data_IF_462668957889
#
_entry.id   IF_462668957889
#
_cell.length_a   1.000
_cell.length_b   1.000
_cell.length_c   1.000
_cell.angle_alpha   90.00
_cell.angle_beta   90.00
_cell.angle_gamma   90.00
#
_symmetry.space_group_name_H-M   'P 1'
#
loop_
_entity.id
_entity.type
_entity.pdbx_description
1 polymer ?
#
# COMPACT_ATOMS: atom_id res chain seq x y z
N UNK A 1 4.26 -26.44 -10.88
CA UNK A 1 3.67 -25.68 -11.56
C UNK A 1 3.59 -26.73 -12.44
N UNK A 2 2.43 -28.00 -12.58
CA UNK A 2 2.31 -28.78 -13.27
C UNK A 2 0.95 -29.15 -14.14
N UNK A 3 0.64 -29.77 -15.22
CA UNK A 3 -0.23 -29.60 -16.14
C UNK A 3 -0.98 -28.72 -17.07
N UNK A 4 0.01 -27.84 -17.72
CA UNK A 4 -0.32 -26.86 -18.57
C UNK A 4 -0.40 -27.70 -19.69
N UNK A 5 1.02 -28.83 -20.16
CA UNK A 5 0.90 -29.48 -21.12
C UNK A 5 -0.29 -30.51 -21.68
N UNK A 6 -0.75 -31.23 -20.21
CA UNK A 6 -1.54 -31.78 -20.19
C UNK A 6 -3.24 -31.38 -20.58
N UNK A 7 -3.02 -30.34 -20.37
CA UNK A 7 -4.41 -29.37 -20.65
C UNK A 7 -4.20 -29.54 -21.68
N UNK A 8 -3.25 -28.91 -22.35
CA UNK A 8 -3.09 -28.42 -24.13
C UNK A 8 -3.37 -30.03 -24.64
N UNK A 9 -2.81 -30.77 -24.09
CA UNK A 9 -2.88 -31.96 -24.61
C UNK A 9 -4.25 -32.68 -25.26
N UNK A 10 -5.06 -32.32 -24.15
CA UNK A 10 -6.63 -33.07 -23.68
C UNK A 10 -7.12 -32.43 -25.14
N UNK A 11 -7.09 -30.78 -24.97
CA UNK A 11 -7.90 -29.72 -26.08
C UNK A 11 -7.35 -30.42 -27.00
N UNK A 12 -5.86 -30.35 -27.78
CA UNK A 12 -5.60 -30.79 -29.02
C UNK A 12 -5.73 -31.65 -29.72
N UNK A 13 -6.08 -32.91 -28.72
CA UNK A 13 -6.88 -34.34 -29.24
C UNK A 13 -8.31 -34.14 -29.47
N UNK A 14 -8.89 -32.79 -29.09
CA UNK A 14 -10.46 -33.19 -28.87
C UNK A 14 -10.95 -32.15 -30.01
N UNK A 15 -9.75 -31.25 -30.92
CA UNK A 15 -9.72 -30.95 -32.22
C UNK A 15 -11.06 -29.80 -32.38
N UNK A 16 -11.29 -29.09 -31.26
CA UNK A 16 -11.70 -28.28 -31.51
C UNK A 16 -10.73 -26.88 -31.35
N UNK A 17 -10.82 -26.63 -32.43
CA UNK A 17 -10.33 -24.57 -32.60
C UNK A 17 -10.99 -23.77 -32.26
N UNK A 18 -11.37 -24.28 -31.44
CA UNK A 18 -12.73 -23.25 -30.81
C UNK A 18 -12.16 -22.38 -29.84
N UNK A 19 -12.61 -20.98 -30.72
CA UNK A 19 -13.00 -19.63 -30.88
C UNK A 19 -14.34 -19.17 -29.18
N UNK A 20 -13.83 -19.36 -28.37
CA UNK A 20 -14.70 -18.69 -27.03
C UNK A 20 -14.72 -17.84 -27.28
N UNK A 21 -16.19 -17.65 -26.94
CA UNK A 21 -17.17 -16.47 -27.39
C UNK A 21 -17.75 -15.75 -25.93
N UNK A 22 -17.68 -14.31 -26.20
CA UNK A 22 -18.03 -13.52 -25.10
C UNK A 22 -19.02 -14.07 -24.13
N UNK A 23 -20.21 -15.05 -24.71
CA UNK A 23 -21.39 -15.60 -24.06
C UNK A 23 -20.68 -17.02 -23.42
N UNK A 24 -19.62 -17.23 -23.62
CA UNK A 24 -19.21 -18.77 -22.88
C UNK A 24 -18.47 -18.00 -21.78
N UNK A 25 -17.49 -17.56 -22.35
CA UNK A 25 -16.59 -16.49 -20.73
C UNK A 25 -17.43 -16.14 -19.65
N UNK A 26 -18.84 -15.48 -20.35
CA UNK A 26 -19.53 -14.60 -19.40
C UNK A 26 -20.28 -16.05 -18.37
N UNK A 27 -20.81 -17.22 -19.10
CA UNK A 27 -21.34 -18.24 -18.36
C UNK A 27 -20.91 -19.04 -17.91
N UNK A 28 -19.21 -19.00 -17.71
CA UNK A 28 -18.12 -19.72 -17.20
C UNK A 28 -17.84 -18.47 -15.51
N UNK A 29 -18.57 -17.63 -15.39
CA UNK A 29 -18.58 -16.99 -13.93
C UNK A 29 -17.14 -15.46 -14.10
N UNK A 30 -17.13 -15.49 -15.77
CA UNK A 30 -15.87 -13.84 -15.57
C UNK A 30 -16.97 -12.89 -15.43
N UNK A 31 -15.67 -11.84 -15.18
CA UNK A 31 -16.97 -10.69 -14.78
C UNK A 31 -17.00 -10.02 -16.50
N UNK A 32 -17.95 -9.48 -16.51
CA UNK A 32 -17.94 -8.48 -17.86
C UNK A 32 -17.11 -7.51 -18.38
N UNK A 33 -16.55 -6.71 -17.45
CA UNK A 33 -15.41 -6.01 -17.17
C UNK A 33 -14.20 -6.65 -18.17
N UNK A 34 -13.89 -7.88 -16.96
CA UNK A 34 -12.72 -8.67 -17.69
C UNK A 34 -12.93 -9.20 -18.95
N UNK A 35 -13.92 -9.86 -19.42
CA UNK A 35 -14.31 -10.59 -20.67
C UNK A 35 -14.19 -9.12 -21.94
N UNK A 36 -14.47 -8.30 -21.70
CA UNK A 36 -14.39 -6.88 -22.59
C UNK A 36 -12.92 -6.46 -22.79
N UNK A 37 -12.64 -5.95 -21.72
CA UNK A 37 -10.67 -5.80 -21.33
C UNK A 37 -10.10 -6.89 -22.25
N UNK A 38 -10.31 -7.96 -22.02
CA UNK A 38 -9.73 -9.46 -22.48
C UNK A 38 -9.91 -9.41 -24.09
N UNK A 39 -11.22 -9.59 -24.74
CA UNK A 39 -11.29 -8.89 -25.94
C UNK A 39 -10.91 -7.96 -26.75
N UNK A 40 -10.96 -7.02 -25.67
CA UNK A 40 -10.39 -5.59 -26.52
C UNK A 40 -9.07 -5.18 -26.55
N UNK A 41 -8.17 -5.95 -25.84
CA UNK A 41 -6.85 -6.38 -25.78
C UNK A 41 -6.37 -6.99 -26.81
N UNK A 42 -7.00 -7.91 -27.11
CA UNK A 42 -6.51 -8.86 -28.10
C UNK A 42 -7.39 -8.52 -29.78
N UNK A 43 -8.17 -7.87 -29.39
CA UNK A 43 -8.66 -7.02 -30.72
C UNK A 43 -9.61 -8.28 -31.44
N UNK A 44 -10.16 -8.98 -30.74
CA UNK A 44 -10.99 -10.42 -31.27
C UNK A 44 -12.80 -10.08 -30.76
N UNK A 45 -13.70 -10.72 -31.70
CA UNK A 45 -14.77 -10.99 -30.98
C UNK A 45 -15.03 -12.41 -30.48
N UNK A 46 -13.94 -13.51 -30.31
CA UNK A 46 -13.76 -14.83 -30.14
C UNK A 46 -12.76 -15.23 -29.89
N UNK A 47 -12.25 -15.63 -28.62
CA UNK A 47 -10.69 -15.98 -28.42
C UNK A 47 -10.02 -17.51 -28.94
N UNK A 48 -8.71 -17.89 -29.18
CA UNK A 48 -8.57 -19.35 -28.98
C UNK A 48 -8.51 -19.84 -27.91
N UNK A 49 -8.58 -20.97 -27.90
CA UNK A 49 -8.53 -21.57 -26.54
C UNK A 49 -6.81 -21.53 -25.90
N UNK A 50 -6.21 -22.04 -26.78
CA UNK A 50 -4.74 -21.75 -26.51
C UNK A 50 -4.24 -20.44 -25.83
N UNK A 51 -4.79 -19.51 -26.46
CA UNK A 51 -4.62 -17.84 -26.29
C UNK A 51 -5.23 -18.08 -24.73
N UNK A 52 -6.15 -18.55 -24.12
CA UNK A 52 -6.44 -18.45 -22.72
C UNK A 52 -5.86 -19.20 -21.83
N UNK A 53 -5.69 -20.68 -22.08
CA UNK A 53 -4.68 -20.81 -21.39
C UNK A 53 -2.92 -20.46 -21.12
N UNK A 54 -2.64 -19.76 -22.20
CA UNK A 54 -1.50 -19.48 -22.08
C UNK A 54 -1.73 -17.86 -21.26
N UNK A 55 -2.73 -17.71 -21.51
CA UNK A 55 -2.91 -15.87 -20.45
C UNK A 55 -3.55 -16.48 -19.15
N UNK A 56 -4.16 -17.57 -18.69
CA UNK A 56 -4.48 -17.73 -17.56
C UNK A 56 -2.91 -18.57 -16.94
N UNK A 57 -2.38 -19.10 -17.83
CA UNK A 57 -0.75 -19.30 -17.23
C UNK A 57 0.54 -18.35 -16.96
N UNK A 58 -0.07 -17.29 -17.92
CA UNK A 58 1.08 -16.50 -17.90
C UNK A 58 1.36 -16.03 -16.76
N UNK A 59 3.38 -15.87 -16.58
CA UNK A 59 3.71 -15.60 -15.23
C UNK A 59 3.63 -14.10 -14.77
N UNK A 60 3.05 -13.45 -13.98
CA UNK A 60 3.12 -12.09 -13.61
C UNK A 60 4.57 -12.28 -13.04
N UNK A 61 5.67 -11.66 -14.45
CA UNK A 61 7.22 -11.46 -13.73
C UNK A 61 7.00 -10.42 -12.76
N UNK A 62 8.25 -10.40 -11.91
CA UNK A 62 8.14 -9.60 -11.11
C UNK A 62 9.02 -8.43 -11.30
N UNK A 63 7.85 -7.10 -11.09
CA UNK A 63 8.47 -5.81 -11.48
C UNK A 63 8.20 -5.37 -12.77
N UNK A 64 7.86 -6.24 -13.81
CA UNK A 64 7.62 -6.15 -15.47
C UNK A 64 6.79 -4.62 -15.46
N UNK A 65 6.13 -4.23 -14.93
CA UNK A 65 4.84 -3.27 -14.24
C UNK A 65 5.35 -1.87 -13.96
N UNK A 66 6.92 -2.02 -13.47
CA UNK A 66 7.94 -0.84 -12.80
C UNK A 66 8.75 -0.21 -13.81
N UNK A 67 7.84 0.04 -15.35
CA UNK A 67 8.73 0.94 -15.79
C UNK A 67 9.10 2.82 -14.93
N UNK A 68 10.04 3.32 -14.90
CA UNK A 68 10.06 4.68 -14.42
C UNK A 68 9.00 5.65 -15.19
N UNK A 69 8.66 6.02 -14.58
CA UNK A 69 7.25 7.49 -15.09
C UNK A 69 7.76 8.87 -14.74
N UNK A 70 7.29 9.59 -15.75
CA UNK A 70 7.43 10.74 -15.70
C UNK A 70 6.62 11.21 -13.44
N UNK A 71 6.98 12.13 -13.01
CA UNK A 71 6.28 12.03 -11.86
C UNK A 71 5.22 13.08 -12.21
N UNK A 72 4.68 13.76 -13.05
CA UNK A 72 3.55 14.12 -13.84
C UNK A 72 2.28 13.27 -13.68
N UNK A 73 3.30 12.03 -14.44
CA UNK A 73 2.22 11.07 -14.86
C UNK A 73 1.84 10.01 -13.75
N UNK A 74 2.25 10.21 -12.87
CA UNK A 74 1.48 9.61 -11.17
C UNK A 74 0.72 9.98 -10.47
N UNK A 75 -0.58 9.18 -10.00
CA UNK A 75 -1.45 10.32 -9.49
C UNK A 75 -0.93 10.86 -8.32
N UNK A 76 -1.65 12.74 -7.84
CA UNK A 76 -1.22 13.26 -7.00
C UNK A 76 -1.03 12.96 -5.94
N UNK A 77 -1.52 11.91 -5.61
CA UNK A 77 -1.59 11.32 -3.72
C UNK A 77 -0.56 10.62 -3.59
N UNK A 78 0.49 10.11 -5.21
CA UNK A 78 1.24 8.71 -5.28
C UNK A 78 2.57 9.78 -5.30
N UNK A 79 2.66 11.28 -5.86
CA UNK A 79 3.96 11.86 -6.14
C UNK A 79 4.65 11.98 -5.08
N UNK A 80 4.59 12.01 -3.99
CA UNK A 80 5.35 12.21 -3.23
C UNK A 80 5.85 10.79 -2.72
N UNK A 81 5.69 9.80 -2.83
CA UNK A 81 5.91 8.47 -2.32
C UNK A 81 6.77 7.82 -3.52
N UNK A 82 6.53 8.27 -5.24
CA UNK A 82 6.84 7.90 -5.95
C UNK A 82 8.65 8.42 -5.74
N UNK A 83 8.69 9.86 -5.26
CA UNK A 83 9.41 10.71 -5.42
C UNK A 83 10.37 9.93 -4.22
N UNK A 84 9.80 9.71 -3.18
CA UNK A 84 11.04 9.30 -2.16
C UNK A 84 11.03 7.86 -2.35
N UNK A 85 10.65 7.15 -2.83
CA UNK A 85 11.25 5.79 -3.15
C UNK A 85 12.35 6.16 -4.56
N UNK A 86 12.22 6.85 -5.40
CA UNK A 86 13.01 7.44 -6.76
C UNK A 86 14.43 7.36 -5.74
N UNK A 87 14.03 8.36 -4.74
CA UNK A 87 15.49 9.10 -3.77
C UNK A 87 16.10 7.66 -3.02
N UNK A 88 15.08 7.15 -2.49
CA UNK A 88 15.96 5.45 -1.96
C UNK A 88 16.88 4.88 -2.97
N UNK A 89 16.37 4.65 -3.81
CA UNK A 89 16.92 3.84 -4.70
C UNK A 89 18.22 4.66 -5.56
N UNK A 90 18.14 5.70 -5.55
CA UNK A 90 19.55 6.64 -5.66
C UNK A 90 20.54 6.41 -4.63
N UNK A 91 20.00 6.64 -3.11
CA UNK A 91 21.23 6.35 -2.32
C UNK A 91 21.54 5.18 -2.18
N UNK A 92 20.46 4.28 -2.30
CA UNK A 92 20.89 2.45 -2.42
C UNK A 92 22.54 2.52 -3.66
N UNK A 93 22.34 3.10 -5.01
CA UNK A 93 22.96 3.78 -5.75
C UNK A 93 24.36 4.23 -5.76
N UNK A 94 24.03 5.33 -4.98
CA UNK A 94 25.07 5.99 -4.56
C UNK A 94 26.13 5.17 -3.14
N UNK A 95 25.62 4.65 -2.55
CA UNK A 95 26.17 4.05 -1.13
C UNK A 95 26.93 2.81 -2.16
N UNK A 96 26.37 2.34 -2.79
CA UNK A 96 26.87 0.82 -4.03
C UNK A 96 28.43 1.63 -4.75
N UNK A 97 28.30 2.72 -4.88
CA UNK A 97 29.08 3.31 -5.74
C UNK A 97 30.08 3.89 -4.89
N UNK A 98 30.12 4.27 -3.28
CA UNK A 98 31.28 4.48 -2.65
C UNK A 98 31.65 3.17 -2.12
N UNK A 99 31.16 2.36 -1.71
CA UNK A 99 31.28 1.23 -1.03
C UNK A 99 31.43 -0.09 -1.46
N UNK A 100 30.52 -0.19 -2.89
CA UNK A 100 30.44 -1.84 -3.23
C UNK A 100 29.45 -2.66 -2.18
N UNK A 101 29.98 -3.85 -1.86
CA UNK A 101 28.60 -4.59 -0.92
C UNK A 101 28.63 -4.28 0.28
N UNK A 102 29.64 -3.52 0.80
CA UNK A 102 29.64 -3.01 2.22
C UNK A 102 28.51 -1.87 2.56
N UNK A 103 28.15 -1.03 1.52
CA UNK A 103 27.14 -0.12 1.20
C UNK A 103 25.54 -0.85 0.99
N UNK A 104 25.42 -1.76 1.73
CA UNK A 104 23.59 -1.80 1.60
C UNK A 104 23.59 -1.26 2.49
N UNK A 105 22.17 -0.64 2.06
CA UNK A 105 21.22 -0.07 3.06
C UNK A 105 19.93 -0.67 3.31
N UNK A 106 19.72 -0.83 4.35
CA UNK A 106 18.71 -1.39 4.77
C UNK A 106 17.20 0.13 5.38
N UNK A 107 16.53 -0.42 4.59
CA UNK A 107 14.99 1.00 4.84
C UNK A 107 14.56 0.47 5.75
N UNK A 108 14.25 1.35 7.40
CA UNK A 108 14.18 1.23 8.58
C UNK A 108 12.38 1.28 8.37
N UNK A 109 11.82 2.00 7.70
CA UNK A 109 10.40 3.02 7.44
C UNK A 109 9.74 2.17 5.91
N UNK A 110 8.73 2.28 5.61
CA UNK A 110 7.88 2.65 4.44
C UNK A 110 7.59 3.89 4.57
N UNK A 111 7.71 4.38 2.78
CA UNK A 111 7.22 5.45 2.70
C UNK A 111 6.19 6.11 2.52
N UNK A 112 5.22 4.99 2.71
CA UNK A 112 3.74 5.43 2.96
C UNK A 112 3.21 5.73 4.36
N UNK A 113 4.84 5.76 4.73
CA UNK A 113 4.14 6.54 6.78
C UNK A 113 4.06 8.19 6.76
N UNK A 114 3.10 8.74 7.07
CA UNK A 114 3.21 10.17 7.36
C UNK A 114 3.94 11.04 7.48
N UNK A 115 5.10 10.17 7.92
CA UNK A 115 6.31 11.13 8.35
C UNK A 115 6.77 11.61 6.69
N UNK A 116 7.51 12.92 6.55
CA UNK A 116 8.08 13.19 5.67
C UNK A 116 9.74 12.76 5.32
N UNK A 117 10.08 11.43 5.56
CA UNK A 117 11.36 11.02 5.80
C UNK A 117 11.30 9.65 5.42
N UNK A 118 12.53 8.77 5.14
CA UNK A 118 12.85 7.73 4.88
C UNK A 118 13.43 7.28 5.89
N UNK A 119 13.59 6.67 6.77
CA UNK A 119 14.97 6.28 7.09
C UNK A 119 15.95 4.84 6.70
N UNK A 120 17.15 4.99 6.91
CA UNK A 120 18.24 4.41 6.51
C UNK A 120 19.23 3.62 6.99
N UNK A 121 19.61 2.36 7.49
CA UNK A 121 20.56 2.01 8.11
C UNK A 121 21.71 1.36 7.15
N UNK A 122 23.20 1.49 7.46
CA UNK A 122 23.92 1.34 7.17
C UNK A 122 24.80 0.48 7.74
N UNK A 123 24.88 -0.80 7.48
CA UNK A 123 25.57 -2.14 8.46
C UNK A 123 27.08 -1.82 8.73
N UNK A 124 27.88 -1.41 7.86
CA UNK A 124 28.95 -1.06 8.01
C UNK A 124 29.56 0.07 9.12
N UNK A 125 28.50 1.25 8.84
CA UNK A 125 28.81 2.55 9.99
C UNK A 125 27.89 1.99 10.98
N UNK A 126 27.38 0.76 11.62
CA UNK A 126 26.20 0.63 12.83
C UNK A 126 27.74 -0.37 13.85
N UNK A 127 29.11 -0.55 13.45
CA UNK A 127 29.34 -1.28 14.44
C UNK A 127 30.31 -0.42 15.13
N UNK A 128 30.35 -1.29 16.41
CA UNK A 128 30.35 -0.18 17.91
C UNK A 128 31.49 0.57 18.00
N UNK A 129 31.94 0.71 16.87
CA UNK A 129 33.46 1.53 16.91
C UNK A 129 32.79 3.07 16.26
N UNK A 130 32.17 2.89 15.23
CA UNK A 130 32.10 4.20 14.07
C UNK A 130 31.31 5.51 15.10
N UNK A 131 31.92 6.58 14.46
CA UNK A 131 31.59 8.08 15.43
C UNK A 131 30.26 8.39 14.06
N UNK A 132 29.85 9.55 15.01
CA UNK A 132 28.83 10.54 14.35
C UNK A 132 29.50 10.97 13.46
N UNK A 133 30.49 11.76 14.03
CA UNK A 133 31.35 12.08 12.54
C UNK A 133 31.41 11.57 11.35
N UNK A 134 31.94 10.36 11.36
CA UNK A 134 31.81 9.73 10.19
C UNK A 134 30.55 9.56 9.25
N UNK A 135 29.79 9.31 9.86
CA UNK A 135 28.40 9.26 9.66
C UNK A 135 27.83 10.39 8.53
N UNK A 136 28.31 11.68 9.48
CA UNK A 136 27.85 12.91 9.15
C UNK A 136 28.35 13.40 7.21
N UNK A 137 29.74 12.30 7.52
CA UNK A 137 30.97 12.97 6.29
C UNK A 137 30.21 11.85 5.23
N UNK A 138 29.74 10.73 5.42
CA UNK A 138 29.28 9.97 4.49
C UNK A 138 27.73 9.91 4.36
N UNK A 139 26.92 10.71 4.92
CA UNK A 139 25.73 11.42 4.46
C UNK A 139 25.99 12.76 3.61
N UNK A 140 27.17 13.40 3.71
CA UNK A 140 27.69 14.27 2.46
C UNK A 140 28.43 13.61 1.15
N UNK A 141 28.93 12.49 1.54
CA UNK A 141 29.17 11.82 0.22
C UNK A 141 28.24 11.45 -0.66
N UNK A 142 27.34 10.59 0.23
CA UNK A 142 25.80 10.47 -0.37
C UNK A 142 25.41 11.09 -0.94
N UNK A 143 25.21 12.56 -0.78
CA UNK A 143 24.08 13.56 -1.10
C UNK A 143 24.72 14.30 -2.36
N UNK A 144 26.23 14.22 -2.85
CA UNK A 144 26.92 15.03 -4.01
C UNK A 144 26.50 13.69 -4.94
N UNK A 145 26.98 12.16 -4.07
CA UNK A 145 26.69 11.06 -5.35
C UNK A 145 25.49 10.89 -6.07
N UNK A 146 24.49 11.36 -5.01
CA UNK A 146 23.08 11.30 -5.42
C UNK A 146 22.67 12.46 -6.55
N UNK A 147 23.19 13.36 -6.20
CA UNK A 147 22.91 14.43 -6.94
C UNK A 147 23.65 14.27 -8.51
N UNK A 148 25.00 13.70 -8.54
CA UNK A 148 25.52 13.33 -9.85
C UNK A 148 24.76 12.31 -10.51
N UNK A 149 23.78 11.19 -9.90
CA UNK A 149 23.11 9.63 -10.31
C UNK A 149 21.98 10.53 -10.72
N UNK A 150 21.14 11.62 -9.82
CA UNK A 150 20.07 12.48 -10.67
C UNK A 150 20.07 12.68 -12.27
N UNK A 151 21.29 13.26 -12.51
CA UNK A 151 21.38 13.83 -14.30
C UNK A 151 21.42 12.31 -14.99
N UNK A 152 21.75 10.99 -14.70
CA UNK A 152 21.88 9.46 -15.35
C UNK A 152 20.24 9.14 -15.59
N UNK A 153 20.47 7.93 -16.39
CA UNK A 153 18.90 7.35 -16.48
C UNK A 153 19.28 5.97 -15.57
N UNK A 154 17.54 5.93 -15.33
CA UNK A 154 17.53 4.80 -14.95
C UNK A 154 16.57 3.74 -15.92
N UNK A 155 16.70 2.66 -16.09
CA UNK A 155 16.17 1.61 -17.06
C UNK A 155 15.69 0.42 -16.16
N UNK A 156 14.44 0.00 -16.76
CA UNK A 156 14.16 -1.67 -16.29
C UNK A 156 14.57 -2.46 -17.49
N UNK A 157 15.19 -3.45 -16.99
CA UNK A 157 15.55 -4.45 -17.91
C UNK A 157 14.94 -5.94 -17.51
N UNK A 158 14.41 -6.66 -18.29
CA UNK A 158 13.47 -8.01 -18.14
C UNK A 158 14.39 -8.70 -18.37
N UNK A 159 15.50 -9.66 -17.06
CA UNK A 159 16.09 -10.60 -17.57
C UNK A 159 15.83 -12.21 -16.88
N UNK A 160 16.43 -12.98 -17.58
CA UNK A 160 16.19 -14.23 -16.90
C UNK A 160 16.51 -14.87 -15.67
N UNK A 161 16.18 -15.21 -14.94
CA UNK A 161 16.49 -15.09 -13.46
C UNK A 161 17.84 -15.63 -13.16
N UNK A 162 18.77 -16.69 -13.73
CA UNK A 162 20.24 -16.59 -13.48
C UNK A 162 20.44 -15.74 -13.96
N UNK A 163 20.59 -14.99 -15.02
CA UNK A 163 21.26 -13.58 -15.37
C UNK A 163 21.11 -12.47 -14.59
N UNK A 164 19.63 -12.31 -14.21
CA UNK A 164 19.54 -11.47 -12.82
C UNK A 164 19.65 -11.66 -11.81
N UNK A 165 19.98 -12.78 -10.90
CA UNK A 165 20.72 -12.97 -9.74
C UNK A 165 22.27 -12.58 -10.13
N UNK A 166 22.88 -12.77 -11.28
CA UNK A 166 23.93 -12.35 -11.15
C UNK A 166 24.26 -11.04 -10.98
N UNK A 167 23.73 -10.37 -12.07
CA UNK A 167 23.94 -8.88 -11.78
C UNK A 167 23.61 -8.19 -10.64
N UNK A 168 22.24 -8.87 -9.52
CA UNK A 168 21.63 -7.69 -8.62
C UNK A 168 23.41 -8.01 -7.81
N UNK A 169 23.58 -6.35 -6.97
CA UNK A 169 24.56 -5.55 -6.38
C UNK A 169 24.65 -6.45 -4.94
N UNK A 170 23.92 -6.60 -4.08
CA UNK A 170 23.48 -6.57 -2.46
C UNK A 170 23.40 -7.71 -2.01
N UNK A 171 23.94 -8.80 -2.00
CA UNK A 171 23.95 -9.76 -1.47
C UNK A 171 22.40 -10.19 -0.50
N UNK A 172 21.88 -9.49 0.16
CA UNK A 172 20.46 -9.58 0.68
C UNK A 172 19.30 -9.50 -0.21
N UNK A 173 20.00 -8.49 -1.20
CA UNK A 173 18.69 -8.60 -2.55
C UNK A 173 18.42 -9.39 -3.29
N UNK A 174 20.25 -9.98 -3.48
CA UNK A 174 19.90 -11.11 -4.24
C UNK A 174 19.71 -12.57 -3.58
N UNK A 175 19.52 -12.52 -2.57
CA UNK A 175 19.00 -13.97 -1.68
C UNK A 175 17.24 -13.63 -1.26
N UNK A 176 17.23 -12.35 -1.22
CA UNK A 176 15.65 -11.85 -1.42
C UNK A 176 14.96 -12.44 -2.85
N UNK A 177 15.56 -12.24 -4.27
CA UNK A 177 14.85 -12.39 -5.18
C UNK A 177 15.10 -13.33 -5.74
N UNK A 178 16.01 -14.68 -5.09
CA UNK A 178 16.58 -16.25 -5.49
C UNK A 178 15.16 -16.88 -4.75
N UNK A 179 14.33 -16.56 -3.61
CA UNK A 179 13.10 -16.89 -3.12
C UNK A 179 11.99 -16.76 -4.16
N UNK A 180 12.27 -16.02 -5.06
CA UNK A 180 11.21 -15.55 -6.35
C UNK A 180 11.01 -16.80 -6.64
N UNK A 181 9.93 -17.34 -7.23
CA UNK A 181 9.52 -18.71 -8.09
C UNK A 181 8.80 -17.99 -9.26
N UNK A 182 10.03 -17.74 -9.98
CA UNK A 182 9.55 -17.26 -11.14
C UNK A 182 10.92 -17.50 -12.42
N UNK A 183 10.72 -17.57 -13.99
CA UNK A 183 11.83 -17.71 -14.79
C UNK A 183 12.30 -17.06 -15.07
N UNK A 184 11.87 -15.39 -14.48
CA UNK A 184 12.51 -14.07 -15.29
C UNK A 184 11.94 -12.87 -14.38
N UNK A 185 12.54 -12.00 -14.13
CA UNK A 185 12.00 -10.78 -13.23
C UNK A 185 13.22 -9.76 -14.01
N UNK A 186 12.09 -8.32 -13.30
CA UNK A 186 12.85 -7.09 -13.74
C UNK A 186 13.66 -6.60 -12.45
N UNK A 187 14.33 -5.99 -13.70
CA UNK A 187 15.54 -5.18 -12.30
C UNK A 187 15.52 -3.72 -12.61
N UNK A 188 15.74 -3.01 -11.66
CA UNK A 188 16.15 -1.25 -12.48
C UNK A 188 17.68 -1.26 -12.08
N UNK A 189 18.32 -0.46 -13.08
CA UNK A 189 19.47 -0.43 -13.71
C UNK A 189 19.85 1.25 -13.78
N UNK A 190 20.61 1.24 -12.86
CA UNK A 190 21.10 2.96 -12.64
C UNK A 190 22.39 3.07 -13.23
N UNK A 191 22.67 4.20 -14.05
CA UNK A 191 24.13 3.99 -14.57
C UNK A 191 25.27 4.59 -14.01
N UNK A 192 26.21 4.70 -13.22
CA UNK A 192 27.10 4.99 -11.90
C UNK A 192 28.05 6.42 -12.66
N UNK A 193 28.00 6.52 -13.67
CA UNK A 193 28.82 7.08 -15.18
C UNK A 193 30.25 6.37 -15.60
N UNK A 194 30.87 6.70 -16.06
CA UNK A 194 31.79 6.17 -16.97
C UNK A 194 32.88 5.57 -16.27
N UNK A 195 32.86 4.50 -16.69
CA UNK A 195 33.85 3.64 -15.84
C UNK A 195 33.59 2.62 -14.54
N UNK A 196 32.73 3.17 -14.02
CA UNK A 196 32.19 2.83 -12.49
C UNK A 196 31.36 1.89 -12.74
N UNK A 197 30.41 1.32 -13.94
CA UNK A 197 29.52 0.42 -14.15
C UNK A 197 28.38 0.88 -14.03
N UNK A 198 27.05 -0.10 -13.51
CA UNK A 198 25.63 0.29 -13.10
C UNK A 198 25.09 -0.74 -11.71
N UNK A 199 24.82 0.31 -11.68
CA UNK A 199 23.91 -0.75 -9.80
C UNK A 199 23.06 -1.29 -10.52
N UNK A 200 22.76 -2.32 -9.85
CA UNK A 200 21.63 -3.18 -10.26
C UNK A 200 20.85 -4.14 -9.10
N UNK A 201 18.97 -3.45 -8.98
CA UNK A 201 18.30 -3.92 -7.85
C UNK A 201 17.00 -4.33 -7.95
N UNK A 202 16.15 -5.37 -7.87
CA UNK A 202 14.87 -5.83 -8.26
C UNK A 202 14.01 -4.65 -8.03
N UNK A 203 12.91 -4.87 -8.85
CA UNK A 203 12.12 -3.65 -9.11
C UNK A 203 11.41 -3.78 -8.29
N UNK A 204 10.99 -3.55 -7.32
CA UNK A 204 10.35 -4.00 -6.34
C UNK A 204 8.94 -2.89 -5.90
N UNK A 205 9.42 -1.56 -6.27
CA UNK A 205 8.29 -0.46 -6.27
C UNK A 205 8.31 0.57 -7.43
N UNK A 206 7.48 0.75 -8.03
CA UNK A 206 7.67 1.89 -8.89
C UNK A 206 8.79 3.32 -8.60
N UNK A 207 9.18 3.36 -9.62
CA UNK A 207 10.42 4.85 -9.40
C UNK A 207 10.06 6.17 -10.35
N UNK A 208 9.94 7.42 -10.42
CA UNK A 208 10.11 8.48 -11.62
C UNK A 208 11.46 8.53 -12.21
N UNK A 209 11.34 8.81 -13.57
CA UNK A 209 12.02 8.91 -14.19
C UNK A 209 13.08 10.50 -13.48
N UNK A 210 14.23 10.10 -13.52
CA UNK A 210 15.24 10.79 -12.73
C UNK A 210 15.31 12.16 -13.42
N UNK A 211 15.01 13.00 -14.46
CA UNK A 211 15.05 13.82 -14.82
C UNK A 211 13.73 14.87 -14.24
N UNK A 212 12.17 14.53 -13.68
CA UNK A 212 11.52 14.28 -12.88
C UNK A 212 11.17 14.64 -11.58
N UNK A 213 12.45 13.85 -11.19
CA UNK A 213 12.42 14.11 -9.92
C UNK A 213 13.88 14.75 -9.39
N UNK A 214 14.00 16.20 -9.45
CA UNK A 214 14.35 17.27 -8.83
C UNK A 214 13.75 17.70 -8.25
N UNK A 215 13.59 17.54 -7.29
CA UNK A 215 12.95 17.63 -5.79
C UNK A 215 13.50 18.08 -5.09
N UNK A 216 13.49 19.04 -3.69
CA UNK A 216 14.06 19.34 -2.42
C UNK A 216 14.18 18.48 -1.28
N UNK A 217 15.11 17.48 -1.04
CA UNK A 217 15.70 17.01 -0.44
C UNK A 217 17.12 17.11 0.47
N UNK A 218 16.70 16.26 1.84
CA UNK A 218 18.25 16.43 2.21
C UNK A 218 18.78 14.81 3.16
N UNK A 219 19.94 14.51 3.45
CA UNK A 219 19.98 13.59 4.11
C UNK A 219 20.59 13.96 5.06
N UNK A 220 19.91 13.30 6.36
CA UNK A 220 21.33 13.70 7.76
C UNK A 220 21.37 12.30 8.48
N UNK A 221 22.29 12.30 9.19
CA UNK A 221 23.15 11.40 10.17
C UNK A 221 22.38 11.52 11.36
N UNK A 222 21.42 10.26 11.95
CA UNK A 222 21.35 10.44 13.49
C UNK A 222 21.74 9.71 14.39
N UNK A 223 22.51 8.88 14.03
CA UNK A 223 23.41 7.73 14.48
C UNK A 223 24.53 7.42 14.14
N UNK A 224 25.27 6.67 14.54
CA UNK A 224 26.22 5.89 13.77
C UNK A 224 25.62 4.84 13.09
N UNK A 225 25.78 4.95 11.53
CA UNK A 225 24.98 4.19 10.77
C UNK A 225 23.59 4.32 10.56
N UNK A 226 23.16 4.85 11.02
CA UNK A 226 21.46 5.88 10.98
C UNK A 226 21.63 7.05 10.13
N UNK A 227 20.48 6.89 9.03
CA UNK A 227 20.35 8.10 8.14
C UNK A 227 18.80 8.15 8.36
N UNK A 228 18.61 10.05 7.79
CA UNK A 228 17.09 10.15 7.62
C UNK A 228 17.24 10.90 6.32
N UNK A 229 16.75 10.51 5.41
CA UNK A 229 16.11 11.33 4.00
C UNK A 229 14.73 12.12 4.27
N UNK A 230 15.21 13.51 4.59
CA UNK A 230 14.49 14.19 4.44
C UNK A 230 13.54 14.85 3.44
N UNK A 231 12.64 15.03 2.62
CA UNK A 231 11.52 15.38 1.39
C UNK A 231 11.14 13.79 0.55
N UNK A 232 10.04 14.47 -0.37
CA UNK A 232 10.57 15.67 -1.01
C UNK A 232 9.49 16.54 -0.68
N UNK A 233 10.31 17.81 0.04
CA UNK A 233 9.10 19.03 0.09
C UNK A 233 8.24 19.62 -0.97
N UNK A 234 7.89 18.77 -1.39
CA UNK A 234 7.19 18.86 -3.03
C UNK A 234 5.21 19.33 -2.36
N UNK A 235 5.13 20.69 -2.73
CA UNK A 235 4.09 21.50 -2.59
C UNK A 235 2.90 20.34 -2.87
N UNK A 236 2.60 19.02 -3.04
CA UNK A 236 1.06 18.18 -2.66
C UNK A 236 0.27 19.16 -2.99
N UNK A 237 -0.08 20.67 -2.50
CA UNK A 237 -1.15 21.14 -2.32
C UNK A 237 -1.39 21.81 -3.79
N UNK A 238 -0.29 22.32 -4.32
CA UNK A 238 -0.44 22.47 -5.84
C UNK A 238 -0.81 21.65 -7.14
N UNK A 239 -0.89 20.40 -6.45
CA UNK A 239 -0.63 19.41 -7.66
C UNK A 239 -2.26 18.27 -7.92
N UNK A 240 -3.20 18.54 -6.65
CA UNK A 240 -4.16 17.56 -6.48
C UNK A 240 -5.09 18.71 -6.94
N UNK A 241 -6.43 18.19 -8.12
CA UNK A 241 -7.74 18.72 -7.88
C UNK A 241 -8.87 18.83 -6.79
N UNK A 242 -7.99 18.03 -5.62
CA UNK A 242 -8.61 17.35 -4.65
C UNK A 242 -7.99 18.35 -3.09
N UNK A 243 -8.63 18.52 -2.56
CA UNK A 243 -7.56 19.00 -0.79
C UNK A 243 -7.32 17.23 -0.16
N UNK A 244 -6.08 17.16 -0.27
CA UNK A 244 -5.58 16.57 0.49
C UNK A 244 -4.72 17.21 1.55
N UNK A 245 -5.62 17.34 2.16
CA UNK A 245 -5.07 18.47 4.00
C UNK A 245 -4.21 17.71 4.93
N UNK A 246 -3.50 17.41 5.31
CA UNK A 246 -2.15 17.38 6.19
C UNK A 246 -2.57 17.97 7.14
N UNK A 247 -3.79 18.28 7.64
CA UNK A 247 -3.99 19.09 8.65
C UNK A 247 -3.86 18.61 10.21
N UNK A 248 -3.00 19.76 10.48
CA UNK A 248 -2.07 19.54 12.52
C UNK A 248 -0.55 19.37 11.98
N UNK A 249 -0.26 20.79 12.78
CA UNK A 249 1.08 20.79 12.97
C UNK A 249 1.19 19.86 14.18
N UNK A 250 2.33 18.52 13.96
CA UNK A 250 2.18 17.64 15.23
C UNK A 250 2.97 18.69 16.28
N UNK A 251 1.95 18.96 17.11
CA UNK A 251 2.19 19.50 18.41
C UNK A 251 3.46 18.45 19.23
N UNK A 252 4.71 19.23 19.80
CA UNK A 252 6.02 18.19 19.96
C UNK A 252 5.51 17.33 21.12
N UNK A 253 5.12 16.67 21.21
CA UNK A 253 4.56 15.04 22.26
C UNK A 253 4.86 13.94 21.70
N UNK A 254 5.84 13.58 21.53
CA UNK A 254 6.35 11.87 20.97
C UNK A 254 5.26 11.78 22.49
N UNK A 255 4.30 11.08 22.09
CA UNK A 255 3.81 9.84 23.10
C UNK A 255 4.11 8.35 22.64
N UNK A 256 5.17 8.16 22.83
CA UNK A 256 5.76 7.20 21.92
C UNK A 256 6.33 5.90 23.26
N UNK A 257 6.71 4.72 23.12
CA UNK A 257 6.89 3.91 24.43
C UNK A 257 7.68 4.14 25.33
N UNK A 258 8.36 5.05 24.64
CA UNK A 258 9.49 5.48 25.62
C UNK A 258 9.59 6.78 26.80
N UNK A 259 8.32 7.21 25.63
CA UNK A 259 7.54 8.27 27.18
C UNK A 259 6.89 8.23 27.75
N UNK A 260 6.35 7.02 27.71
CA UNK A 260 5.30 6.28 28.54
C UNK A 260 6.42 5.34 29.19
N UNK A 261 7.14 4.36 28.92
CA UNK A 261 7.80 4.03 30.03
C UNK A 261 8.68 5.04 30.87
N UNK A 262 9.35 6.26 30.73
CA UNK A 262 9.78 7.28 31.47
C UNK A 262 8.63 7.83 32.51
N UNK A 263 7.30 8.27 31.84
CA UNK A 263 6.63 8.47 32.81
C UNK A 263 5.74 7.77 34.04
N UNK A 264 6.06 6.24 33.40
CA UNK A 264 5.76 5.69 34.46
C UNK A 264 6.90 5.32 35.43
N UNK A 265 8.31 4.96 35.38
CA UNK A 265 9.41 5.40 35.86
C UNK A 265 9.09 6.57 37.01
N UNK A 266 8.86 7.41 36.46
CA UNK A 266 8.60 8.76 36.90
C UNK A 266 7.57 9.53 38.14
N UNK A 267 6.64 8.15 37.97
CA UNK A 267 4.99 8.17 38.26
C UNK A 267 3.93 8.95 37.96
N UNK A 268 4.42 9.53 36.31
CA UNK A 268 3.67 10.53 35.92
C UNK A 268 2.62 10.17 35.08
N UNK A 269 2.39 8.67 34.91
CA UNK A 269 1.38 7.66 34.08
C UNK A 269 0.38 8.53 33.69
N UNK A 270 -0.34 8.75 34.56
CA UNK A 270 -1.49 9.50 34.37
C UNK A 270 -2.00 11.19 33.85
N UNK A 271 -0.65 11.82 34.10
CA UNK A 271 -0.59 12.77 33.49
C UNK A 271 -0.08 12.44 31.58
N UNK A 272 0.57 11.61 31.68
CA UNK A 272 0.98 11.53 30.30
C UNK A 272 -0.48 11.00 29.63
N UNK A 273 -1.36 9.80 30.06
CA UNK A 273 -2.04 9.48 29.58
C UNK A 273 -3.53 10.91 29.19
N UNK A 274 -2.99 11.85 30.14
CA UNK A 274 -4.25 13.11 30.11
C UNK A 274 -3.97 14.04 29.06
N UNK A 275 -2.50 14.06 28.86
CA UNK A 275 -2.02 15.11 27.75
C UNK A 275 -2.45 13.94 26.10
N UNK A 276 -2.06 12.76 26.31
CA UNK A 276 -2.61 11.67 25.21
C UNK A 276 -3.38 12.07 24.50
N UNK A 277 -4.33 12.23 25.38
CA UNK A 277 -6.02 11.89 25.13
C UNK A 277 -6.91 13.26 24.96
N UNK A 278 -5.90 14.30 25.64
CA UNK A 278 -6.08 15.80 24.96
C UNK A 278 -5.84 15.88 23.74
N UNK A 279 -4.45 15.44 23.44
CA UNK A 279 -3.76 15.58 22.03
C UNK A 279 -5.16 14.65 21.28
N UNK A 280 -5.25 13.81 21.46
CA UNK A 280 -5.81 13.04 20.38
C UNK A 280 -7.39 13.73 19.99
N UNK A 281 -8.25 14.00 21.10
CA UNK A 281 -9.26 15.49 21.16
C UNK A 281 -8.79 16.44 20.62
N UNK A 282 -7.99 17.09 20.61
CA UNK A 282 -7.95 18.56 20.24
C UNK A 282 -7.72 18.11 18.28
N UNK A 283 -6.91 16.72 17.73
CA UNK A 283 -7.17 16.24 16.47
C UNK A 283 -8.23 16.11 15.65
N UNK A 284 -9.23 15.32 16.45
CA UNK A 284 -10.34 14.64 16.47
C UNK A 284 -11.13 16.18 16.43
N UNK A 285 -10.64 16.93 16.79
CA UNK A 285 -12.04 18.49 16.80
C UNK A 285 -11.55 19.37 15.46
N UNK A 286 -10.24 19.18 15.18
CA UNK A 286 -9.84 19.78 14.35
C UNK A 286 -10.29 19.24 12.67
N UNK A 287 -10.39 17.79 12.83
CA UNK A 287 -10.78 17.28 11.87
C UNK A 287 -12.05 17.22 11.49
N UNK A 288 -13.09 17.05 12.89
CA UNK A 288 -14.13 17.24 12.29
C UNK A 288 -14.94 18.20 11.99
N UNK A 289 -14.09 19.62 12.50
CA UNK A 289 -14.92 21.04 11.79
C UNK A 289 -14.25 20.77 10.01
N UNK A 290 -13.08 20.19 10.03
CA UNK A 290 -12.85 20.48 8.21
C UNK A 290 -13.97 19.55 7.16
N UNK A 291 -14.11 18.43 8.15
CA UNK A 291 -14.97 17.28 7.34
C UNK A 291 -16.34 17.99 7.98
N UNK A 292 -16.72 18.88 8.47
CA UNK A 292 -18.31 19.18 8.61
C UNK A 292 -18.57 20.42 7.74
N UNK A 293 -17.07 20.89 7.64
CA UNK A 293 -17.49 22.24 6.43
C UNK A 293 -17.52 21.28 4.67
N UNK A 294 -16.54 20.40 4.93
CA UNK A 294 -16.97 19.68 3.42
C UNK A 294 -18.50 19.00 3.06
N UNK A 295 -19.11 18.26 4.15
CA UNK A 295 -20.67 17.60 4.17
C UNK A 295 -21.55 18.88 4.10
N UNK A 296 -21.16 19.98 4.41
CA UNK A 296 -22.16 21.00 4.13
C UNK A 296 -22.41 21.30 2.52
N UNK A 297 -21.61 21.01 1.79
CA UNK A 297 -21.71 21.31 0.42
C UNK A 297 -22.09 20.10 -0.62
N UNK A 298 -21.85 18.49 0.13
CA UNK A 298 -21.84 17.51 -0.80
C UNK A 298 -21.78 16.53 0.24
N UNK A 299 -22.72 15.07 0.47
CA UNK A 299 -22.82 13.88 0.91
C UNK A 299 -21.08 13.79 1.26
N UNK A 300 -20.79 13.24 2.28
CA UNK A 300 -19.29 12.89 2.56
C UNK A 300 -19.32 11.17 2.66
N UNK A 301 -18.48 10.30 2.30
CA UNK A 301 -18.03 9.18 2.89
C UNK A 301 -16.67 9.29 3.63
N UNK A 302 -16.64 9.17 4.63
CA UNK A 302 -15.23 9.31 5.54
C UNK A 302 -15.37 7.24 5.73
N UNK A 303 -13.46 6.86 5.24
CA UNK A 303 -13.19 5.64 5.25
C UNK A 303 -11.77 5.20 6.28
N UNK A 304 -12.36 4.95 7.29
CA UNK A 304 -11.25 4.85 8.54
C UNK A 304 -10.95 3.07 8.26
N UNK A 305 -9.60 3.02 7.52
CA UNK A 305 -8.93 1.68 7.63
C UNK A 305 -7.46 1.58 8.71
N UNK A 306 -6.90 0.27 8.56
CA UNK A 306 -6.29 0.10 9.89
C UNK A 306 -6.43 -1.88 10.49
N UNK A 307 -5.15 -1.95 10.96
CA UNK A 307 -5.90 -3.61 11.14
C UNK A 307 -6.36 -3.97 12.58
N UNK A 308 -6.80 -4.73 12.64
CA UNK A 308 -7.89 -5.67 14.01
C UNK A 308 -7.27 -5.02 15.11
N UNK A 309 -8.53 -4.51 15.99
CA UNK A 309 -7.66 -3.89 17.35
C UNK A 309 -6.54 -2.74 17.30
N UNK A 310 -6.44 -1.38 16.12
CA UNK A 310 -5.65 -0.23 16.15
C UNK A 310 -6.61 0.81 16.82
N UNK A 311 -7.94 0.63 16.89
CA UNK A 311 -9.35 1.55 17.35
C UNK A 311 -10.15 2.08 16.91
N UNK A 312 -9.84 1.68 15.61
CA UNK A 312 -11.14 2.25 14.24
C UNK A 312 -12.43 2.46 14.69
N UNK A 313 -12.86 1.39 15.45
CA UNK A 313 -13.73 1.91 16.23
C UNK A 313 -14.13 2.99 17.32
N UNK A 314 -13.47 2.80 17.51
CA UNK A 314 -13.30 3.68 19.12
C UNK A 314 -13.16 5.03 17.99
N UNK A 315 -12.43 5.07 17.67
CA UNK A 315 -11.87 6.74 16.26
C UNK A 315 -13.25 6.89 15.84
N UNK A 316 -13.94 5.75 14.88
CA UNK A 316 -15.02 6.60 13.74
C UNK A 316 -16.48 7.19 15.40
N UNK A 317 -16.76 6.17 15.99
CA UNK A 317 -17.48 6.18 16.93
C UNK A 317 -17.37 7.70 17.51
N UNK A 318 -15.95 8.10 17.96
CA UNK A 318 -15.75 9.37 18.87
C UNK A 318 -15.60 11.14 17.76
N UNK A 319 -15.19 10.63 16.54
CA UNK A 319 -15.44 11.61 15.08
C UNK A 319 -16.71 11.92 14.72
N UNK A 320 -17.72 10.71 14.89
CA UNK A 320 -19.16 10.80 14.43
C UNK A 320 -19.58 11.64 15.69
N UNK A 321 -19.32 11.68 16.85
CA UNK A 321 -19.63 12.37 17.90
C UNK A 321 -19.61 13.89 18.21
N UNK A 322 -17.93 14.33 17.37
CA UNK A 322 -17.44 15.97 17.16
C UNK A 322 -18.03 16.01 16.32
N UNK A 323 -18.76 15.46 15.08
CA UNK A 323 -19.19 16.27 13.52
C UNK A 323 -20.73 16.20 13.82
N UNK A 324 -21.44 15.33 14.98
CA UNK A 324 -22.81 15.16 15.03
C UNK A 324 -22.80 17.03 16.36
N UNK A 325 -22.05 16.95 17.09
CA UNK A 325 -21.62 18.02 18.10
C UNK A 325 -21.91 19.26 17.30
N UNK A 326 -21.17 19.63 15.65
CA UNK A 326 -21.27 20.40 14.26
C UNK A 326 -22.48 20.55 13.33
N UNK A 327 -23.65 19.86 13.87
CA UNK A 327 -24.74 19.97 12.97
C UNK A 327 -24.56 18.80 12.12
N UNK A 328 -23.62 17.76 11.91
CA UNK A 328 -23.38 17.18 10.87
C UNK A 328 -24.19 15.49 11.70
N UNK A 329 -24.84 14.96 10.72
CA UNK A 329 -25.47 13.92 11.12
C UNK A 329 -24.49 12.57 10.66
N UNK A 330 -23.68 12.37 11.34
CA UNK A 330 -22.40 11.85 10.85
C UNK A 330 -23.06 10.05 11.24
N UNK A 331 -22.65 8.85 10.47
CA UNK A 331 -23.25 7.97 11.29
C UNK A 331 -22.15 6.50 10.75
N UNK A 332 -21.33 6.27 11.87
CA UNK A 332 -20.54 5.02 11.69
C UNK A 332 -21.05 3.70 10.76
N UNK A 333 -20.57 3.24 9.85
CA UNK A 333 -20.50 2.30 9.71
C UNK A 333 -19.65 1.08 9.46
N UNK A 334 -19.42 0.24 10.10
CA UNK A 334 -18.60 -0.68 10.42
C UNK A 334 -18.64 -2.22 9.06
N UNK A 335 -17.64 -2.31 8.47
CA UNK A 335 -17.32 -3.39 7.47
C UNK A 335 -17.62 -4.78 8.33
N UNK A 336 -16.93 -5.07 9.49
CA UNK A 336 -17.75 -5.91 10.15
C UNK A 336 -19.21 -6.16 10.06
N UNK A 337 -20.21 -5.45 10.08
CA UNK A 337 -21.68 -5.68 10.29
C UNK A 337 -22.20 -6.49 8.51
N UNK A 338 -21.39 -6.49 7.69
CA UNK A 338 -21.71 -7.08 6.53
C UNK A 338 -20.65 -8.46 6.46
N UNK A 339 -20.62 -9.11 7.15
CA UNK A 339 -19.82 -10.71 6.95
C UNK A 339 -20.65 -11.20 6.57
N UNK A 340 -20.59 -12.38 5.95
CA UNK A 340 -21.57 -13.77 5.43
C UNK A 340 -21.77 -14.38 6.58
N UNK A 341 -22.92 -15.26 6.72
CA UNK A 341 -23.23 -16.30 8.18
C UNK A 341 -22.16 -17.29 7.39
N UNK A 342 -22.12 -17.64 8.99
CA UNK A 342 -20.46 -18.21 9.18
C UNK A 342 -20.73 -20.01 8.42
N UNK A 343 -22.04 -20.50 8.07
CA UNK A 343 -22.46 -21.90 7.70
C UNK A 343 -22.57 -21.55 6.19
N UNK A 344 -22.45 -20.21 5.49
CA UNK A 344 -22.20 -20.06 4.29
C UNK A 344 -20.88 -20.53 3.47
N UNK A 345 -21.81 -21.52 2.50
CA UNK A 345 -20.51 -22.19 2.18
C UNK A 345 -19.66 -22.03 1.60
N UNK A 346 -19.62 -20.63 1.01
CA UNK A 346 -18.62 -19.71 0.06
C UNK A 346 -17.59 -18.78 0.75
N UNK A 347 -18.09 -19.15 2.44
CA UNK A 347 -17.29 -18.00 3.21
C UNK A 347 -15.65 -18.64 3.00
N UNK A 348 -14.82 -17.81 2.88
CA UNK A 348 -13.23 -18.60 2.51
C UNK A 348 -12.64 -18.98 3.61
N UNK A 349 -11.82 -19.90 3.49
CA UNK A 349 -11.28 -20.78 4.85
C UNK A 349 -9.59 -20.52 4.54
N UNK A 350 -9.04 -20.76 5.64
CA UNK A 350 -7.69 -20.33 5.44
C UNK A 350 -6.85 -21.92 5.39
N UNK A 351 -5.53 -21.50 5.24
CA UNK A 351 -4.98 -22.97 5.08
C UNK A 351 -5.13 -23.98 6.47
N UNK A 352 -5.35 -23.92 7.34
CA UNK A 352 -5.86 -24.89 8.24
C UNK A 352 -7.56 -25.13 8.33
N UNK A 353 -8.21 -24.32 7.27
CA UNK A 353 -9.78 -25.33 7.32
C UNK A 353 -10.69 -24.19 7.91
N UNK A 354 -10.17 -23.27 8.54
CA UNK A 354 -10.57 -22.37 9.63
C UNK A 354 -11.04 -21.21 8.93
N UNK A 355 -12.46 -20.70 9.57
CA UNK A 355 -12.79 -19.48 8.60
C UNK A 355 -11.89 -17.99 8.37
N UNK A 356 -12.15 -17.91 7.23
CA UNK A 356 -10.97 -17.05 7.08
C UNK A 356 -11.97 -15.09 6.97
N UNK A 357 -12.00 -14.07 8.26
CA UNK A 357 -12.58 -13.21 8.35
C UNK A 357 -11.63 -11.80 7.62
N UNK A 358 -10.44 -12.67 7.47
CA UNK A 358 -9.64 -11.34 6.40
C UNK A 358 -10.12 -11.95 5.36
N UNK A 359 -10.23 -12.30 4.58
CA UNK A 359 -10.25 -12.27 3.09
C UNK A 359 -11.34 -11.25 2.96
N UNK A 360 -11.23 -10.38 1.79
CA UNK A 360 -12.70 -9.58 1.29
C UNK A 360 -13.82 -10.34 0.96
N UNK A 361 -13.78 -11.76 0.46
CA UNK A 361 -14.79 -12.45 -0.23
C UNK A 361 -15.87 -13.13 1.42
N UNK A 362 -15.19 -13.00 2.92
CA UNK A 362 -16.05 -13.39 3.89
C UNK A 362 -17.43 -12.22 4.03
N UNK A 363 -16.94 -10.90 3.07
CA UNK A 363 -18.14 -10.16 3.16
C UNK A 363 -19.20 -10.26 2.20
N UNK A 364 -20.64 -9.87 2.51
CA UNK A 364 -21.03 -9.44 1.46
C UNK A 364 -21.32 -8.34 0.73
N UNK A 365 -19.71 -8.62 -0.24
CA UNK A 365 -19.64 -7.29 -1.20
C UNK A 365 -20.39 -6.42 -2.06
N UNK A 366 -21.51 -7.46 -2.74
CA UNK A 366 -23.19 -7.00 -3.68
C UNK A 366 -24.30 -5.93 -2.24
N UNK A 367 -24.08 -6.42 -0.92
CA UNK A 367 -24.46 -5.13 -0.09
C UNK A 367 -23.79 -4.25 0.44
N UNK A 368 -22.41 -4.23 0.27
CA UNK A 368 -21.92 -2.96 0.70
C UNK A 368 -22.09 -2.12 -0.37
N UNK A 369 -21.47 -2.74 -2.23
CA UNK A 369 -22.23 -1.53 -2.88
C UNK A 369 -23.37 -0.98 -3.12
N UNK A 370 -24.02 -1.82 -2.68
CA UNK A 370 -25.70 -1.77 -2.75
C UNK A 370 -25.83 -0.58 -1.93
N UNK A 371 -25.33 -0.68 -0.54
CA UNK A 371 -25.82 0.65 -0.06
C UNK A 371 -24.75 1.57 0.41
N UNK A 372 -23.48 1.53 -0.51
CA UNK A 372 -22.75 2.44 -0.42
C UNK A 372 -23.18 3.20 -1.35
N UNK A 373 -23.56 2.80 -2.69
CA UNK A 373 -24.45 3.27 -3.87
C UNK A 373 -25.74 4.28 -3.69
N UNK A 374 -26.25 3.35 -2.66
CA UNK A 374 -27.96 4.11 -2.24
C UNK A 374 -27.53 5.59 -1.12
N UNK A 375 -26.61 5.29 -0.22
CA UNK A 375 -26.15 6.47 0.87
C UNK A 375 -25.83 7.38 -0.33
N UNK A 376 -24.79 7.44 -0.84
CA UNK A 376 -24.63 8.64 -1.77
C UNK A 376 -25.15 8.90 -2.78
N UNK A 377 -26.36 8.03 -3.08
CA UNK A 377 -27.65 9.13 -3.70
C UNK A 377 -28.88 9.42 -2.57
N UNK A 378 -28.53 9.15 -1.42
CA UNK A 378 -29.13 9.84 -0.62
C UNK A 378 -30.21 9.36 -0.66
N UNK A 379 -30.20 8.07 -0.77
CA UNK A 379 -31.63 7.30 -0.31
C UNK A 379 -31.14 6.44 1.01
N UNK A 380 -32.26 6.41 1.88
CA UNK A 380 -32.55 5.35 2.64
C UNK A 380 -32.04 4.27 3.08
N UNK A 381 -31.10 3.57 3.69
CA UNK A 381 -30.51 2.58 3.93
C UNK A 381 -30.84 1.62 5.45
N UNK A 382 -31.56 0.35 5.45
CA UNK A 382 -31.35 -0.55 6.51
C UNK A 382 -29.90 -1.08 6.91
N UNK A 383 -29.23 -0.50 7.98
CA UNK A 383 -27.79 -0.86 8.49
C UNK A 383 -27.95 -2.27 8.46
N UNK A 384 -27.05 -3.30 7.89
CA UNK A 384 -26.36 -4.50 8.25
C UNK A 384 -26.41 -4.79 9.79
N UNK A 385 -26.41 -5.51 10.19
CA UNK A 385 -26.45 -6.19 11.63
C UNK A 385 -25.56 -7.69 11.35
N UNK A 386 -24.80 -8.14 12.43
CA UNK A 386 -23.80 -9.47 11.93
C UNK A 386 -24.15 -10.11 13.86
N UNK A 387 -24.66 -10.95 13.97
CA UNK A 387 -24.32 -11.16 15.44
C UNK A 387 -23.22 -12.73 15.77
N UNK A 388 -21.87 -11.82 16.43
CA UNK A 388 -21.04 -12.59 16.13
C UNK A 388 -20.91 -14.21 16.80
N UNK A 389 -22.17 -13.68 18.42
CA UNK A 389 -22.46 -15.21 18.55
C UNK A 389 -23.04 -16.08 18.05
N UNK A 390 -24.22 -16.02 17.00
CA UNK A 390 -24.50 -16.80 16.38
C UNK A 390 -23.90 -17.07 15.11
N UNK A 391 -22.94 -16.06 14.86
CA UNK A 391 -22.56 -16.21 13.27
C UNK A 391 -22.96 -15.93 11.67
N UNK A 392 -24.09 -15.19 12.08
CA UNK A 392 -25.37 -15.13 11.44
C UNK A 392 -25.61 -13.17 11.10
N UNK A 393 -26.01 -12.91 9.87
CA UNK A 393 -27.05 -11.81 9.96
C UNK A 393 -27.86 -11.80 10.41
N UNK A 394 -27.93 -10.75 10.99
CA UNK A 394 -29.29 -10.56 12.13
C UNK A 394 -30.13 -9.64 10.86
N UNK A 395 -31.33 -10.74 10.32
CA UNK A 395 -32.74 -9.93 9.84
C UNK A 395 -33.89 -10.16 10.89
N UNK A 396 -34.37 -8.93 11.11
CA UNK A 396 -35.51 -8.51 12.10
C UNK A 396 -36.39 -9.87 12.33
N UNK A 397 -36.04 -10.62 13.14
CA UNK A 397 -37.03 -11.07 14.07
C UNK A 397 -37.30 -10.89 15.40
N UNK A 398 -38.41 -10.53 16.08
CA UNK A 398 -39.31 -10.18 16.73
C UNK A 398 -39.13 -11.35 17.90
N UNK A 399 -37.89 -11.86 18.87
CA UNK A 399 -38.07 -12.49 19.94
C UNK A 399 -36.68 -12.91 20.29
N UNK A 400 -35.03 -12.73 19.74
CA UNK A 400 -34.40 -13.41 20.51
C UNK A 400 -33.73 -12.02 20.64
N UNK A 401 -32.77 -12.74 22.10
CA UNK A 401 -32.13 -11.86 22.53
C UNK A 401 -30.63 -10.75 22.18
N UNK A 402 -30.81 -10.46 20.83
CA UNK A 402 -30.34 -9.88 20.26
C UNK A 402 -30.80 -8.68 19.32
N UNK A 403 -32.26 -7.68 20.24
CA UNK A 403 -32.53 -7.08 19.63
C UNK A 403 -32.60 -5.40 20.38
N UNK A 404 -31.16 -5.12 19.52
CA UNK A 404 -31.04 -3.66 19.35
C UNK A 404 -31.90 -3.13 18.29
N UNK A 405 -32.81 -2.33 18.35
CA UNK A 405 -33.31 -1.73 17.30
C UNK A 405 -32.91 -1.05 15.88
N UNK A 406 -33.21 -1.80 14.59
CA UNK A 406 -32.68 -1.53 12.71
C UNK A 406 -32.47 0.19 13.08
N UNK A 407 -31.55 0.82 12.92
CA UNK A 407 -31.77 2.27 12.88
C UNK A 407 -31.86 2.67 11.05
N UNK A 408 -32.59 3.34 11.29
CA UNK A 408 -32.64 3.65 9.42
C UNK A 408 -32.02 4.73 9.37
N UNK A 409 -30.45 4.71 8.39
CA UNK A 409 -29.93 6.04 8.17
C UNK A 409 -30.26 6.98 6.63
#
# INVERSE_FOLDING_TARGET
>A
MAGKDEVLKVFQQNNVGGLISESVLLKAGLAEATVRQLLQALGTEALPFSTLVDWLWTESIPGERMAPQPLAAAPSDNRAELALQTLALLAAAASWALKGGDGELRVENTPSTPEAFQGFTVAFLAKDNSTLDESVAFASQLSKMMEELLLSSVQLELLPREEALSRICFDNCRAFASSARCSSMALYKVALGAGVGAFYTPAAAPVAQLSSCQVPWKLEALAPGRFKLLGPSLNLSALVPGHFAKLGAPLPLDVGIQECNAAAEAGQQTNMALQAETLQNNTLSELSTRIADAARQKSCVVVVAGPSSSGKTTFSARLALHLQARGVDARPLECDMYFKARADPTHPRDAKGELNFEDPGSLRIHKVKEDLEALMAGKPVELPKFCFKTGEPSRRRRGTSCSSRSRRC
#
